data_IF_735098410090
#
_entry.id   IF_735098410090
#
_cell.length_a   1.000
_cell.length_b   1.000
_cell.length_c   1.000
_cell.angle_alpha   90.00
_cell.angle_beta   90.00
_cell.angle_gamma   90.00
#
_symmetry.space_group_name_H-M   'P 1'
#
loop_
_entity.id
_entity.type
_entity.pdbx_description
1 polymer ?
#
# COMPACT_ATOMS: atom_id res chain seq x y z
N UNK A 1 -3.79 -22.02 -2.88
CA UNK A 1 -3.42 -21.17 -4.19
C UNK A 1 -2.56 -20.02 -3.44
N UNK A 2 -1.38 -19.94 -3.70
CA UNK A 2 -0.63 -18.61 -2.57
C UNK A 2 -1.51 -17.04 -2.98
N UNK A 3 -2.02 -16.74 -2.27
CA UNK A 3 -2.98 -15.55 -2.09
C UNK A 3 -1.54 -14.63 -1.37
N UNK A 4 -1.32 -13.23 -2.55
CA UNK A 4 -0.69 -12.69 -2.26
C UNK A 4 -0.83 -11.70 -1.34
N UNK A 5 -0.27 -10.73 -0.73
CA UNK A 5 -0.59 -9.41 -0.18
C UNK A 5 -1.73 -8.53 -0.36
N UNK A 6 -1.72 -8.28 -1.87
CA UNK A 6 -2.25 -7.83 -2.40
C UNK A 6 -3.44 -8.09 -2.88
N UNK A 7 -3.81 -9.57 -3.16
CA UNK A 7 -4.65 -10.40 -2.97
C UNK A 7 -5.83 -10.12 -1.53
N UNK A 8 -4.85 -10.33 -0.56
CA UNK A 8 -5.68 -10.10 0.77
C UNK A 8 -6.22 -9.12 1.08
N UNK A 9 -5.84 -7.77 0.73
CA UNK A 9 -6.13 -6.57 0.96
C UNK A 9 -7.32 -6.79 -0.18
N UNK A 10 -7.09 -7.38 -1.28
CA UNK A 10 -8.16 -7.08 -2.51
C UNK A 10 -7.95 -5.65 -3.37
N UNK A 11 -6.05 -5.35 -3.61
CA UNK A 11 -6.05 -4.56 -4.14
C UNK A 11 -4.86 -4.63 -5.04
N UNK A 12 -5.02 -3.83 -6.42
CA UNK A 12 -3.79 -4.09 -7.14
C UNK A 12 -2.25 -4.40 -6.51
N UNK A 13 -1.25 -5.11 -7.17
CA UNK A 13 0.32 -4.58 -7.34
C UNK A 13 0.36 -3.17 -7.41
N UNK A 14 -0.02 -2.27 -8.73
CA UNK A 14 0.28 -1.56 -8.63
C UNK A 14 -0.86 -0.05 -7.57
N UNK A 15 -1.32 -0.48 -6.60
CA UNK A 15 -2.16 0.27 -5.16
C UNK A 15 -0.55 0.75 -4.77
N UNK A 16 -1.49 2.17 -4.58
CA UNK A 16 -0.62 3.01 -3.97
C UNK A 16 -0.71 2.83 -2.24
N UNK A 17 0.06 4.05 -1.45
CA UNK A 17 -0.12 3.22 -0.04
C UNK A 17 -1.16 4.32 0.63
N UNK A 18 -2.10 5.04 -0.14
CA UNK A 18 -3.52 5.67 0.66
C UNK A 18 -4.31 4.50 -0.16
N UNK A 19 -4.24 3.85 -1.04
CA UNK A 19 -5.27 2.46 -1.55
C UNK A 19 -5.05 1.55 -0.81
N UNK A 20 -3.56 0.96 -0.24
CA UNK A 20 -3.53 -0.21 0.44
C UNK A 20 -4.25 0.51 1.62
N UNK A 21 -4.01 1.27 2.28
CA UNK A 21 -4.53 1.79 3.71
C UNK A 21 -5.93 2.06 3.58
N UNK A 22 -6.49 2.56 2.50
CA UNK A 22 -8.42 2.59 2.16
C UNK A 22 -8.66 1.11 2.17
N UNK A 23 -8.18 0.49 1.92
CA UNK A 23 -8.33 -0.56 1.66
C UNK A 23 -8.60 -1.63 3.21
N UNK A 24 -7.27 -1.85 3.94
CA UNK A 24 -7.32 -2.45 5.17
C UNK A 24 -8.62 -1.53 6.06
N UNK A 25 -8.45 -0.62 5.84
CA UNK A 25 -9.69 0.60 6.86
C UNK A 25 -10.99 -0.30 6.69
N UNK A 26 -11.24 -0.42 5.31
CA UNK A 26 -12.25 -1.16 5.38
C UNK A 26 -12.62 -2.67 5.19
N UNK A 27 -11.26 -3.55 5.34
CA UNK A 27 -11.54 -4.88 5.71
C UNK A 27 -11.46 -5.08 7.40
N UNK A 28 -10.87 -4.33 7.84
CA UNK A 28 -11.01 -4.22 9.43
C UNK A 28 -12.09 -3.83 9.78
N UNK A 29 -12.56 -3.05 9.45
CA UNK A 29 -14.24 -2.58 9.86
C UNK A 29 -14.86 -4.13 9.19
N UNK A 30 -15.16 -4.81 8.71
CA UNK A 30 -15.61 -5.79 7.89
C UNK A 30 -14.94 -6.92 9.10
N UNK A 31 -13.93 -7.36 9.24
CA UNK A 31 -13.42 -8.24 10.14
C UNK A 31 -13.89 -7.95 11.54
N UNK A 32 -14.54 -6.81 12.37
CA UNK A 32 -14.25 -6.26 13.23
C UNK A 32 -15.63 -7.34 13.94
N UNK A 33 -15.17 -8.20 15.20
CA UNK A 33 -15.91 -8.40 15.54
C UNK A 33 -17.20 -8.75 16.71
N UNK A 34 -16.99 -7.17 16.91
CA UNK A 34 -18.38 -6.47 17.65
C UNK A 34 -19.37 -6.42 16.20
N UNK A 35 -18.97 -6.36 15.05
CA UNK A 35 -20.20 -6.66 13.65
C UNK A 35 -20.02 -8.11 12.69
N UNK A 36 -19.47 -8.93 13.47
CA UNK A 36 -19.74 -10.22 13.26
C UNK A 36 -19.33 -11.57 13.86
N UNK A 37 -20.19 -12.12 13.37
CA UNK A 37 -20.04 -13.61 14.90
C UNK A 37 -19.42 -14.78 14.09
N UNK A 38 -18.38 -14.04 12.95
CA UNK A 38 -17.19 -15.10 12.38
C UNK A 38 -16.09 -15.54 13.05
N UNK A 39 -15.97 -16.58 13.24
CA UNK A 39 -14.71 -17.35 14.30
C UNK A 39 -13.28 -17.00 13.20
N UNK A 40 -13.34 -16.92 12.01
CA UNK A 40 -12.20 -16.76 10.90
C UNK A 40 -12.27 -14.94 10.94
N UNK A 41 -13.33 -14.42 11.52
CA UNK A 41 -12.59 -12.57 11.62
C UNK A 41 -11.40 -12.61 12.19
N UNK A 42 -10.99 -13.05 12.92
CA UNK A 42 -9.65 -12.78 14.12
C UNK A 42 -8.52 -13.53 12.71
N UNK A 43 -8.44 -14.42 12.21
CA UNK A 43 -7.40 -14.85 11.08
C UNK A 43 -7.16 -14.25 10.17
N UNK A 44 -8.42 -13.99 9.87
CA UNK A 44 -8.71 -12.65 8.24
C UNK A 44 -8.10 -11.44 8.70
N UNK A 45 -8.39 -10.48 10.18
CA UNK A 45 -7.76 -9.71 10.22
C UNK A 45 -6.63 -9.64 10.34
N UNK A 46 -5.79 -11.12 11.54
CA UNK A 46 -4.54 -11.24 11.62
C UNK A 46 -3.57 -10.84 9.62
N UNK A 47 -4.32 -11.85 8.96
CA UNK A 47 -3.67 -11.55 7.50
C UNK A 47 -3.67 -10.33 6.79
N UNK A 48 -5.26 -9.57 7.34
CA UNK A 48 -5.07 -7.98 6.44
C UNK A 48 -3.97 -7.00 7.31
N UNK A 49 -4.04 -7.26 8.37
CA UNK A 49 -2.87 -6.54 9.19
C UNK A 49 -1.05 -6.68 9.06
N UNK A 50 -0.77 -8.34 8.69
CA UNK A 50 0.41 -8.06 8.20
C UNK A 50 0.85 -7.59 6.88
N UNK A 51 -0.29 -8.03 5.71
CA UNK A 51 -0.18 -7.60 5.03
C UNK A 51 -0.21 -6.37 4.41
N UNK A 52 -0.96 -5.45 5.31
CA UNK A 52 -0.89 -3.73 5.20
C UNK A 52 0.48 -3.49 6.07
N UNK A 53 1.16 -3.83 7.23
CA UNK A 53 2.12 -3.93 7.62
C UNK A 53 3.48 -4.02 6.23
N UNK A 54 3.53 -4.65 5.84
CA UNK A 54 4.59 -5.01 4.67
C UNK A 54 4.07 -4.40 3.42
N UNK A 55 2.95 -3.69 3.23
CA UNK A 55 2.92 -3.35 1.90
C UNK A 55 3.03 -1.81 2.36
N UNK A 56 2.56 -1.26 3.45
CA UNK A 56 2.73 0.04 3.92
C UNK A 56 4.22 0.96 4.17
N UNK A 57 5.13 -0.15 4.35
CA UNK A 57 6.50 0.54 4.34
C UNK A 57 7.20 -0.26 3.42
N UNK A 58 7.92 0.82 2.56
CA UNK A 58 7.99 1.08 1.15
C UNK A 58 9.52 -0.13 0.88
N UNK A 59 10.54 -0.44 2.29
CA UNK A 59 11.84 -1.15 2.34
C UNK A 59 11.04 -2.64 2.09
N UNK A 60 10.27 -3.11 3.34
CA UNK A 60 9.85 -4.24 3.42
C UNK A 60 8.73 -4.43 1.75
N UNK A 61 7.66 -3.64 1.31
CA UNK A 61 7.26 -3.74 -0.03
C UNK A 61 8.51 -4.42 -1.20
N UNK A 62 9.39 -3.80 -1.22
CA UNK A 62 10.92 -3.27 -1.96
C UNK A 62 10.61 -5.27 -1.76
N UNK A 63 11.48 -5.64 -0.48
CA UNK A 63 11.59 -6.79 -0.29
C UNK A 63 10.69 -7.71 -0.75
N UNK A 64 9.79 -7.87 -0.59
CA UNK A 64 8.38 -8.60 -0.63
C UNK A 64 8.08 -8.81 -2.44
N UNK A 65 8.44 -7.54 -2.67
CA UNK A 65 8.57 -7.38 -4.34
C UNK A 65 9.37 -8.00 -4.87
N UNK A 66 10.89 -7.96 -4.40
CA UNK A 66 11.84 -8.65 -5.42
C UNK A 66 11.73 -10.19 -5.20
N UNK A 67 11.02 -10.79 -3.89
CA UNK A 67 10.82 -12.19 -3.57
C UNK A 67 9.27 -12.70 -4.56
N UNK A 68 8.75 -11.74 -4.98
CA UNK A 68 7.40 -12.10 -5.75
C UNK A 68 8.26 -12.31 -7.20
N UNK A 69 9.47 -10.71 -7.66
CA UNK A 69 9.86 -11.05 -8.74
C UNK A 69 10.67 -12.35 -9.34
N UNK A 70 11.40 -13.19 -8.17
CA UNK A 70 12.33 -14.45 -8.47
C UNK A 70 11.11 -15.56 -8.41
N UNK A 71 9.85 -15.42 -8.22
CA UNK A 71 9.01 -16.17 -8.29
C UNK A 71 8.06 -16.34 -9.47
N UNK A 72 7.72 -15.12 -9.90
CA UNK A 72 6.96 -15.10 -11.68
C UNK A 72 7.95 -13.85 -12.53
N UNK A 73 8.66 -14.15 -13.31
CA UNK A 73 9.25 -13.50 -14.36
C UNK A 73 8.35 -12.53 -15.07
N UNK A 74 8.44 -10.80 -14.48
CA UNK A 74 8.15 -9.77 -15.37
C UNK A 74 8.11 -8.85 -14.65
N UNK A 75 9.40 -7.71 -15.43
CA UNK A 75 9.42 -6.53 -14.75
C UNK A 75 8.14 -5.54 -15.22
N UNK A 76 7.80 -4.81 -13.97
CA UNK A 76 7.80 -3.01 -14.05
C UNK A 76 7.62 -2.90 -12.97
N UNK A 77 8.32 -1.65 -12.88
CA UNK A 77 8.45 -0.70 -11.37
C UNK A 77 9.32 0.59 -12.21
N UNK A 78 9.46 1.56 -11.36
CA UNK A 78 8.61 2.31 -10.12
C UNK A 78 8.70 3.42 -10.87
N UNK A 79 7.94 4.79 -10.36
CA UNK A 79 8.23 5.21 -8.76
C UNK A 79 7.11 5.73 -7.79
N UNK A 80 7.39 5.56 -6.92
CA UNK A 80 6.65 6.39 -5.46
C UNK A 80 6.76 7.99 -5.75
N UNK A 81 5.46 8.76 -5.31
CA UNK A 81 5.14 9.80 -5.26
C UNK A 81 5.15 9.98 -3.59
N UNK A 82 6.63 10.02 -2.90
CA UNK A 82 6.55 10.94 -1.61
C UNK A 82 5.64 11.98 -2.04
N UNK A 83 4.68 11.81 -1.20
CA UNK A 83 3.82 13.33 -0.94
C UNK A 83 4.65 15.05 -1.03
N UNK A 84 4.48 15.57 -2.28
CA UNK A 84 4.59 17.17 -2.14
C UNK A 84 3.04 17.09 -1.18
N UNK A 85 2.76 17.69 0.26
CA UNK A 85 2.01 17.80 0.46
C UNK A 85 1.75 19.80 0.26
N UNK A 86 1.15 20.16 -0.61
CA UNK A 86 1.16 21.46 -1.10
C UNK A 86 1.55 22.12 -2.63
N UNK A 87 0.37 22.31 -2.89
CA UNK A 87 0.25 22.94 -4.61
C UNK A 87 0.69 24.65 -4.46
N UNK A 88 0.55 25.63 -5.64
CA UNK A 88 1.49 26.20 -6.18
C UNK A 88 1.20 27.44 -5.90
N UNK A 89 2.45 28.53 -6.25
CA UNK A 89 2.59 29.79 -6.71
C UNK A 89 4.15 30.22 -7.50
N UNK A 90 4.49 30.10 -9.20
CA UNK A 90 5.18 30.81 -9.31
C UNK A 90 5.13 32.17 -9.50
N UNK A 91 6.43 33.21 -9.08
CA UNK A 91 6.57 34.44 -9.77
C UNK A 91 7.99 34.47 -9.80
N UNK A 92 8.21 34.68 -10.91
CA UNK A 92 9.46 35.27 -11.85
C UNK A 92 10.21 36.48 -11.08
N UNK A 93 11.60 36.32 -11.21
CA UNK A 93 12.76 36.85 -11.78
C UNK A 93 12.44 38.53 -11.70
N UNK A 94 13.25 39.51 -11.50
CA UNK A 94 14.65 39.58 -11.34
C UNK A 94 15.45 40.36 -9.90
N UNK A 95 16.94 39.94 -10.17
CA UNK A 95 17.64 41.27 -9.86
C UNK A 95 17.98 42.53 -10.74
N UNK A 96 18.47 43.49 -9.92
CA UNK A 96 19.26 44.27 -10.80
C UNK A 96 20.25 44.46 -10.13
N UNK A 97 21.55 44.82 -11.04
CA UNK A 97 22.77 45.26 -10.71
C UNK A 97 23.22 46.80 -10.91
N UNK A 98 24.16 46.96 -10.62
CA UNK A 98 25.27 46.98 -9.76
C UNK A 98 25.62 47.39 -8.58
#
# INVERSE_FOLDING_TARGET
>A
MATTYYELLGVGRDATGPEIRKAYLQLAAKSHPDKTDDPDATARFQLINEAYTVLSDPEQRARYDEKLKRASKAPKTPPQPSTPLSSPRRHHHPSPPP
#
